data_IF_176439303197
#
_entry.id   IF_176439303197
#
_cell.length_a   1.000
_cell.length_b   1.000
_cell.length_c   1.000
_cell.angle_alpha   90.00
_cell.angle_beta   90.00
_cell.angle_gamma   90.00
#
_symmetry.space_group_name_H-M   'P 1'
#
loop_
_entity.id
_entity.type
_entity.pdbx_description
1 polymer ?
#
# COMPACT_ATOMS: atom_id res chain seq x y z
N UNK A 1 12.90 -10.50 12.11
CA UNK A 1 12.08 -10.02 11.35
C UNK A 1 11.92 -8.53 11.81
N UNK A 2 12.10 -7.66 10.85
CA UNK A 2 11.03 -6.60 11.16
C UNK A 2 10.08 -6.21 10.31
N UNK A 3 8.76 -5.78 11.67
CA UNK A 3 7.65 -5.88 10.64
C UNK A 3 7.95 -4.15 10.93
N UNK A 4 7.62 -2.93 10.04
CA UNK A 4 7.78 -1.82 9.45
C UNK A 4 5.87 -1.30 9.35
N UNK A 5 5.79 -0.59 10.03
CA UNK A 5 4.21 -0.18 9.71
C UNK A 5 3.74 1.35 8.97
N UNK A 6 3.39 1.19 7.84
CA UNK A 6 3.26 2.10 7.05
C UNK A 6 2.05 2.82 6.60
N UNK A 7 1.85 4.27 6.85
CA UNK A 7 -0.13 4.27 6.65
C UNK A 7 0.32 5.72 6.05
N UNK A 8 -0.39 5.39 4.87
CA UNK A 8 0.04 6.43 3.87
C UNK A 8 -1.28 7.44 4.39
N UNK A 9 -0.91 8.98 4.22
CA UNK A 9 -1.67 10.28 5.20
C UNK A 9 -2.44 10.17 4.17
N UNK A 10 -3.25 9.05 3.66
CA UNK A 10 -4.80 9.16 3.10
C UNK A 10 -6.00 9.47 4.14
N UNK A 11 -5.04 10.09 5.17
CA UNK A 11 -6.28 10.26 6.40
C UNK A 11 -6.65 11.89 5.73
N UNK A 12 -6.25 12.38 4.96
CA UNK A 12 -6.23 13.65 4.07
C UNK A 12 -7.54 13.31 3.31
N UNK A 13 -8.06 12.15 2.87
CA UNK A 13 -9.01 11.70 2.35
C UNK A 13 -9.78 10.80 2.56
N UNK A 14 -10.11 10.70 3.66
CA UNK A 14 -11.11 9.78 4.47
C UNK A 14 -12.44 10.40 4.76
N UNK A 15 -12.13 11.96 4.54
CA UNK A 15 -13.54 12.62 4.64
C UNK A 15 -14.31 12.89 3.00
N UNK A 16 -13.41 12.30 2.49
CA UNK A 16 -14.56 11.90 1.14
C UNK A 16 -15.03 10.58 1.19
N UNK A 17 -16.06 10.14 0.58
CA UNK A 17 -16.25 8.78 -0.05
C UNK A 17 -16.24 7.88 -0.89
N UNK A 18 -14.70 7.90 -0.75
CA UNK A 18 -13.59 7.78 -2.28
C UNK A 18 -14.22 5.91 -1.83
N UNK A 19 -14.84 5.47 -1.41
CA UNK A 19 -14.94 3.87 -1.23
C UNK A 19 -16.40 3.80 -1.93
N UNK A 20 -17.28 4.62 -2.13
CA UNK A 20 -18.38 4.29 -2.82
C UNK A 20 -18.06 4.40 -4.50
N UNK A 21 -17.05 5.24 -4.86
CA UNK A 21 -17.12 5.44 -6.50
C UNK A 21 -16.18 4.24 -6.83
N UNK A 22 -15.14 3.52 -5.77
CA UNK A 22 -14.73 2.21 -6.09
C UNK A 22 -13.62 2.09 -7.52
N UNK A 23 -13.10 0.97 -8.06
CA UNK A 23 -11.92 1.82 -8.47
C UNK A 23 -12.10 1.79 -10.40
N UNK A 24 -13.04 2.48 -10.54
CA UNK A 24 -13.31 2.97 -12.04
C UNK A 24 -12.06 3.85 -12.19
N UNK A 25 -11.56 3.78 -13.59
CA UNK A 25 -10.42 4.34 -14.62
C UNK A 25 -10.30 6.22 -14.22
N UNK A 26 -11.36 6.67 -13.88
CA UNK A 26 -11.16 8.02 -12.94
C UNK A 26 -10.95 7.99 -11.63
N UNK A 27 -11.05 7.25 -10.85
CA UNK A 27 -10.77 6.67 -9.72
C UNK A 27 -9.27 6.73 -9.51
N UNK A 28 -9.06 5.46 -10.28
CA UNK A 28 -7.18 5.01 -10.22
C UNK A 28 -6.42 6.29 -10.63
N UNK A 29 -6.92 7.44 -11.52
CA UNK A 29 -6.32 8.10 -12.17
C UNK A 29 -5.77 9.08 -11.04
N UNK A 30 -6.69 9.33 -10.21
CA UNK A 30 -6.77 10.48 -9.75
C UNK A 30 -6.16 10.26 -8.20
N UNK A 31 -6.05 8.88 -7.69
CA UNK A 31 -5.28 8.32 -6.81
C UNK A 31 -3.92 8.11 -7.52
N UNK A 32 -3.80 8.16 -8.53
CA UNK A 32 -2.19 8.03 -8.91
C UNK A 32 -1.71 9.57 -8.84
N UNK A 33 -2.62 10.62 -9.78
CA UNK A 33 -2.09 11.85 -9.88
C UNK A 33 -2.06 12.18 -7.96
N UNK A 34 -2.59 12.10 -7.40
CA UNK A 34 -2.24 12.24 -5.65
C UNK A 34 -0.80 11.67 -4.96
N UNK A 35 -0.86 10.02 -5.57
CA UNK A 35 -0.07 9.30 -5.13
C UNK A 35 1.95 10.22 -5.89
N UNK A 36 1.13 10.95 -7.07
CA UNK A 36 2.50 11.48 -7.73
C UNK A 36 2.67 12.91 -7.20
N UNK A 37 1.74 13.83 -6.54
CA UNK A 37 1.92 14.93 -5.82
C UNK A 37 2.43 15.01 -4.47
N UNK A 38 2.08 13.68 -4.03
CA UNK A 38 2.63 13.67 -2.43
C UNK A 38 3.71 12.98 -2.30
N UNK A 39 4.76 12.09 -3.59
CA UNK A 39 5.52 11.25 -3.83
C UNK A 39 7.16 11.56 -3.18
N UNK A 40 7.10 12.66 -2.90
CA UNK A 40 8.45 13.28 -2.74
C UNK A 40 8.64 13.55 -1.44
N UNK A 41 7.43 14.05 -0.67
CA UNK A 41 7.32 14.11 0.99
C UNK A 41 7.35 12.23 1.67
N UNK A 42 6.88 11.81 0.75
CA UNK A 42 6.16 9.71 1.11
C UNK A 42 7.80 9.45 1.28
N UNK A 43 8.53 9.66 0.11
CA UNK A 43 10.19 9.01 -0.22
C UNK A 43 11.03 9.85 1.18
N UNK A 44 10.70 11.00 1.84
CA UNK A 44 11.08 11.41 2.60
C UNK A 44 11.10 11.13 4.04
N UNK A 45 9.63 10.41 4.42
CA UNK A 45 9.21 9.93 5.46
C UNK A 45 9.96 8.10 5.46
N UNK A 46 9.68 7.44 4.51
CA UNK A 46 10.61 6.69 4.36
C UNK A 46 12.23 6.55 5.03
N UNK A 47 12.33 7.82 4.27
CA UNK A 47 14.24 7.55 4.88
C UNK A 47 14.27 7.63 5.54
N UNK A 48 13.83 8.44 6.57
CA UNK A 48 12.91 8.78 7.73
C UNK A 48 13.31 7.95 8.92
N UNK A 49 12.18 6.54 7.96
CA UNK A 49 11.85 5.67 8.99
C UNK A 49 13.06 4.33 8.51
N UNK A 50 13.66 5.02 7.67
CA UNK A 50 15.08 3.75 7.42
C UNK A 50 14.53 2.63 6.90
N UNK A 51 13.52 2.63 6.20
CA UNK A 51 12.72 1.02 5.35
C UNK A 51 14.26 0.81 4.67
N UNK A 52 14.28 -0.59 4.63
CA UNK A 52 15.46 -1.35 3.94
C UNK A 52 14.98 -2.16 3.59
N UNK A 53 16.29 -3.16 2.69
CA UNK A 53 16.09 -4.15 2.08
C UNK A 53 16.15 -5.32 2.60
N UNK A 54 15.04 -6.21 2.81
CA UNK A 54 14.82 -7.54 3.85
C UNK A 54 13.70 -6.79 4.91
N UNK A 55 12.60 -5.83 4.70
CA UNK A 55 12.46 -5.42 5.60
C UNK A 55 10.75 -5.61 5.60
N UNK A 56 10.09 -6.18 6.26
CA UNK A 56 8.38 -6.61 6.18
C UNK A 56 7.59 -5.11 7.26
N UNK A 57 7.30 -4.85 5.62
CA UNK A 57 6.33 -3.25 5.83
C UNK A 57 4.64 -3.91 5.63
N UNK A 58 4.02 -3.21 6.71
CA UNK A 58 2.53 -3.06 6.73
C UNK A 58 1.97 -2.18 6.44
N UNK A 59 1.70 -2.12 4.87
CA UNK A 59 0.95 -0.83 4.42
C UNK A 59 -0.59 -0.66 4.39
N UNK A 60 -0.93 -0.22 5.79
CA UNK A 60 -2.11 -0.23 5.88
C UNK A 60 -3.06 1.29 4.66
N UNK A 61 -3.92 0.79 4.05
CA UNK A 61 -4.91 1.57 3.35
C UNK A 61 -4.04 1.52 1.90
N UNK A 62 -3.92 0.58 1.55
CA UNK A 62 -2.55 0.32 0.57
C UNK A 62 -3.36 0.87 -0.61
N UNK A 63 -4.75 0.98 -1.02
CA UNK A 63 -5.24 1.13 -1.83
C UNK A 63 -4.85 0.57 -3.35
N UNK A 64 -4.98 0.98 -4.73
CA UNK A 64 -4.77 0.05 -5.15
C UNK A 64 -3.03 0.04 -5.49
N UNK A 65 -2.66 0.46 -5.31
CA UNK A 65 -1.01 -0.02 -4.58
C UNK A 65 0.42 0.47 -5.07
N UNK A 66 -0.33 1.89 -5.36
CA UNK A 66 0.63 2.49 -6.13
C UNK A 66 2.70 2.55 -4.71
N UNK A 67 1.90 3.26 -3.92
CA UNK A 67 2.95 3.26 -2.42
C UNK A 67 3.53 1.35 -2.32
N UNK A 68 2.42 0.77 -2.75
CA UNK A 68 2.35 -0.50 -2.01
C UNK A 68 4.13 -1.40 -3.18
N UNK A 69 3.47 -0.62 -4.16
CA UNK A 69 4.82 -1.21 -5.20
C UNK A 69 5.90 -0.56 -4.87
N UNK A 70 6.33 0.61 -4.82
CA UNK A 70 7.70 1.17 -3.99
C UNK A 70 8.10 0.44 -3.02
N UNK A 71 7.45 0.44 -2.18
CA UNK A 71 7.70 0.13 -0.72
C UNK A 71 8.72 -1.16 -1.52
N UNK A 72 7.60 -2.43 -2.13
CA UNK A 72 8.26 -3.30 -2.50
C UNK A 72 9.49 -3.50 -2.96
N UNK A 73 9.65 -2.44 -4.27
CA UNK A 73 11.41 -2.46 -4.87
C UNK A 73 12.25 -2.26 -3.43
N UNK A 74 11.89 -1.38 -2.32
CA UNK A 74 12.80 -0.95 -1.41
C UNK A 74 13.02 -2.04 -0.64
N UNK A 75 12.27 -3.08 -0.03
CA UNK A 75 12.23 -4.03 0.38
C UNK A 75 13.35 -5.31 -0.24
N UNK A 76 12.66 -5.17 -1.67
CA UNK A 76 13.49 -6.64 -2.38
C UNK A 76 12.76 -7.93 -1.95
N UNK A 77 13.48 -8.99 -2.52
CA UNK A 77 13.01 -10.48 -2.58
C UNK A 77 12.93 -11.14 -1.43
N UNK A 78 13.62 -10.51 -0.72
CA UNK A 78 13.87 -11.22 0.73
C UNK A 78 13.35 -10.23 1.69
N UNK A 79 12.32 -8.95 1.30
CA UNK A 79 11.29 -8.39 2.16
C UNK A 79 10.02 -9.01 1.67
N UNK A 80 9.23 -8.00 2.51
CA UNK A 80 7.71 -8.26 2.03
C UNK A 80 7.02 -7.02 2.57
N UNK A 81 5.82 -6.69 1.04
CA UNK A 81 5.05 -5.73 1.72
C UNK A 81 3.72 -6.21 2.21
N UNK A 82 3.10 -5.93 2.75
CA UNK A 82 2.00 -6.21 3.22
C UNK A 82 1.43 -5.36 2.74
N UNK A 83 -0.01 -5.42 1.87
CA UNK A 83 -1.16 -4.23 0.95
C UNK A 83 -2.43 -4.57 2.10
N UNK A 84 -2.91 -4.19 2.86
CA UNK A 84 -3.95 -3.82 3.25
C UNK A 84 -4.92 -2.77 2.80
N UNK A 85 -6.19 -3.13 2.05
CA UNK A 85 -7.06 -2.27 2.17
C UNK A 85 -8.54 -3.36 2.37
N UNK A 86 -9.51 -2.49 2.88
CA UNK A 86 -11.09 -2.94 2.90
C UNK A 86 -12.03 -3.07 1.88
N UNK A 87 -11.13 -2.22 0.13
CA UNK A 87 -12.09 -2.58 -1.12
C UNK A 87 -11.80 -3.50 -1.59
N UNK A 88 -12.73 -4.29 -1.98
CA UNK A 88 -12.31 -5.53 -2.96
C UNK A 88 -11.54 -5.24 -4.35
N UNK A 89 -12.22 -4.07 -4.88
CA UNK A 89 -11.46 -3.62 -6.18
C UNK A 89 -10.38 -3.36 -6.07
N UNK A 90 -10.27 -2.60 -5.15
CA UNK A 90 -8.68 -2.27 -4.81
C UNK A 90 -7.79 -3.40 -4.68
N UNK A 91 -7.92 -4.38 -4.00
CA UNK A 91 -7.46 -5.19 -3.57
C UNK A 91 -7.16 -6.45 -4.67
N UNK A 92 -8.09 -6.49 -5.41
CA UNK A 92 -8.16 -7.09 -6.86
C UNK A 92 -6.93 -6.54 -7.86
N UNK A 93 -6.98 -5.21 -7.94
CA UNK A 93 -6.26 -4.25 -8.70
C UNK A 93 -4.87 -4.56 -8.14
N UNK A 94 -4.38 -4.79 -7.11
CA UNK A 94 -3.33 -5.25 -6.13
C UNK A 94 -2.69 -6.23 -6.48
N UNK A 95 -3.91 -7.51 -6.14
CA UNK A 95 -3.12 -8.61 -7.33
C UNK A 95 -2.92 -8.97 -8.73
N UNK A 96 -3.53 -7.67 -8.92
CA UNK A 96 -2.92 -7.94 -10.51
C UNK A 96 -1.53 -7.20 -11.28
N UNK A 97 -1.46 -6.52 -10.04
CA UNK A 97 0.02 -5.55 -10.09
C UNK A 97 0.96 -6.30 -9.65
N UNK A 98 0.82 -7.00 -8.75
CA UNK A 98 1.72 -8.23 -7.81
C UNK A 98 1.66 -9.47 -8.89
N UNK A 99 0.69 -9.96 -9.52
CA UNK A 99 1.22 -10.75 -10.89
C UNK A 99 2.04 -10.23 -12.21
N UNK A 100 1.93 -8.45 -12.20
CA UNK A 100 2.99 -7.70 -13.68
C UNK A 100 3.91 -8.03 -13.31
N UNK A 101 4.23 -7.31 -11.71
CA UNK A 101 5.88 -6.67 -11.41
C UNK A 101 6.24 -7.64 -10.83
N UNK A 102 5.84 -9.10 -10.44
CA UNK A 102 6.40 -9.91 -9.82
C UNK A 102 7.45 -9.94 -8.29
N UNK A 103 6.66 -8.91 -7.94
CA UNK A 103 6.79 -8.04 -6.78
C UNK A 103 7.04 -8.84 -5.43
N UNK A 104 7.35 -8.83 -4.47
CA UNK A 104 7.13 -9.65 -2.95
C UNK A 104 5.77 -8.74 -2.22
N UNK A 105 4.44 -8.79 -2.87
CA UNK A 105 3.58 -7.97 -2.24
C UNK A 105 2.70 -8.90 -1.27
N UNK A 106 2.23 -8.94 -0.63
CA UNK A 106 0.15 -10.23 0.06
C UNK A 106 -0.51 -8.95 0.11
N UNK A 107 -1.87 -9.00 -0.98
CA UNK A 107 -2.67 -8.41 -0.86
C UNK A 107 -3.59 -8.44 0.56
N UNK A 108 -4.21 -8.09 1.38
CA UNK A 108 -4.67 -8.30 2.04
C UNK A 108 -6.54 -7.42 2.21
N UNK A 109 -7.28 -8.39 2.09
CA UNK A 109 -8.66 -7.79 2.14
C UNK A 109 -9.23 -7.50 3.62
N UNK A 110 -9.40 -6.27 4.47
CA UNK A 110 -9.24 -6.73 5.44
C UNK A 110 -9.79 -4.91 6.08
N UNK A 111 -10.47 -4.93 7.29
CA UNK A 111 -10.40 -3.45 8.27
C UNK A 111 -9.49 -3.42 8.83
N UNK A 112 -9.29 -2.61 9.45
CA UNK A 112 -8.27 -2.23 10.28
C UNK A 112 -8.41 -3.16 11.57
N UNK A 113 -9.47 -3.39 11.90
CA UNK A 113 -10.63 -3.87 13.22
C UNK A 113 -10.44 -5.21 12.91
N UNK A 114 -10.40 -5.70 11.74
CA UNK A 114 -10.55 -7.31 11.58
C UNK A 114 -8.83 -7.74 11.21
N UNK A 115 -8.23 -6.99 11.20
CA UNK A 115 -6.68 -7.66 10.73
C UNK A 115 -6.12 -8.24 11.86
N UNK A 116 -5.68 -9.43 11.44
CA UNK A 116 -5.11 -10.42 12.04
C UNK A 116 -3.77 -10.76 11.40
N UNK A 117 -2.63 -10.84 11.96
CA UNK A 117 -1.23 -11.00 11.80
C UNK A 117 -0.61 -12.26 12.50
N UNK A 118 0.03 -12.88 12.33
CA UNK A 118 0.70 -13.60 12.66
C UNK A 118 1.84 -13.55 13.65
N UNK A 119 2.20 -14.21 14.50
CA UNK A 119 2.48 -13.79 15.78
C UNK A 119 4.50 -13.98 15.53
N UNK A 120 4.54 -14.26 14.64
CA UNK A 120 5.94 -14.90 14.66
C UNK A 120 7.05 -13.80 14.98
#
# INVERSE_FOLDING_TARGET
IRLRLQIVALITMEDREPYILGTDEEELKRLKTQHNVWRSETIKGWNLAEFKLGDVILDLGSGPGYCTKELANIVGPTGKVLGVDRSQSFINHLKLEKDKSNLNIEPILSTFDDLKLDSE
#
